data_IF_965991832466
#
_entry.id   IF_965991832466
#
_cell.length_a   1.000
_cell.length_b   1.000
_cell.length_c   1.000
_cell.angle_alpha   90.00
_cell.angle_beta   90.00
_cell.angle_gamma   90.00
#
_symmetry.space_group_name_H-M   'P 1'
#
loop_
_entity.id
_entity.type
_entity.pdbx_description
1 polymer ?
#
# COMPACT_ATOMS: atom_id res chain seq x y z
N UNK A 1 20.00 19.48 -1.20
CA UNK A 1 18.91 18.45 -1.29
C UNK A 1 16.56 19.26 -0.66
N UNK A 2 16.78 19.90 -1.46
CA UNK A 2 15.49 20.20 -0.85
C UNK A 2 14.23 19.66 -0.79
N UNK A 3 13.82 19.46 0.60
CA UNK A 3 11.95 18.03 0.61
C UNK A 3 11.21 19.29 0.84
N UNK A 4 9.96 18.74 0.32
CA UNK A 4 8.62 19.49 0.50
C UNK A 4 7.76 18.87 0.41
N UNK A 5 6.21 18.84 0.93
CA UNK A 5 5.69 18.41 1.01
C UNK A 5 5.07 18.08 -0.59
N UNK A 6 3.93 17.04 -1.00
CA UNK A 6 3.65 17.03 -1.90
C UNK A 6 2.15 17.43 -1.83
N UNK A 7 1.19 18.03 -2.90
CA UNK A 7 0.31 18.12 -3.23
C UNK A 7 -0.65 17.26 -3.28
N UNK A 8 -2.50 17.17 -3.13
CA UNK A 8 -3.16 15.72 -3.25
C UNK A 8 -2.77 15.33 -4.57
N UNK A 9 -2.98 15.88 -5.57
CA UNK A 9 -3.17 15.93 -6.95
C UNK A 9 -1.25 15.23 -6.79
N UNK A 10 -0.14 15.81 -7.08
CA UNK A 10 0.77 15.07 -7.02
C UNK A 10 1.40 14.03 -6.35
N UNK A 11 0.54 13.70 -4.94
CA UNK A 11 0.22 12.52 -4.44
C UNK A 11 -0.49 11.07 -5.45
N UNK A 12 -1.25 11.58 -5.91
CA UNK A 12 -2.64 10.61 -6.51
C UNK A 12 -2.22 10.56 -8.52
N UNK A 13 -1.01 11.23 -8.59
CA UNK A 13 -0.36 11.02 -10.39
C UNK A 13 0.63 10.26 -9.79
N UNK A 14 1.20 10.34 -9.07
CA UNK A 14 2.49 9.51 -8.40
C UNK A 14 2.01 8.38 -8.08
N UNK A 15 1.01 7.70 -7.38
CA UNK A 15 -0.15 6.31 -7.29
C UNK A 15 -0.22 6.17 -8.89
N UNK A 16 -0.48 6.59 -9.75
CA UNK A 16 -1.42 6.72 -11.13
C UNK A 16 0.07 5.62 -11.70
N UNK A 17 1.06 6.27 -11.75
CA UNK A 17 2.15 6.38 -13.04
C UNK A 17 2.73 5.10 -12.54
N UNK A 18 2.46 4.52 -11.16
CA UNK A 18 3.32 3.06 -10.83
C UNK A 18 2.58 2.00 -10.41
N UNK A 19 3.04 0.93 -10.35
CA UNK A 19 3.02 -0.32 -9.97
C UNK A 19 3.24 -0.90 -8.91
N UNK A 20 4.07 -0.92 -8.62
CA UNK A 20 4.52 -1.61 -7.68
C UNK A 20 5.12 -0.69 -6.11
N UNK A 21 3.92 -1.04 -4.76
CA UNK A 21 4.51 -0.49 -3.91
C UNK A 21 4.90 -1.17 -2.52
N UNK A 22 5.14 -1.38 -1.26
CA UNK A 22 5.67 -2.01 -0.42
C UNK A 22 4.22 -1.71 0.61
N UNK A 23 3.65 -3.00 1.11
CA UNK A 23 2.50 -3.07 1.78
C UNK A 23 2.48 -3.09 3.23
N UNK A 24 2.29 -2.69 4.44
CA UNK A 24 2.77 -2.75 5.37
C UNK A 24 1.47 -3.38 6.42
N UNK A 25 1.29 -4.68 7.00
CA UNK A 25 0.29 -4.91 7.91
C UNK A 25 1.20 -5.42 9.38
N UNK A 26 0.11 -5.27 10.44
CA UNK A 26 0.34 -5.09 11.45
C UNK A 26 0.00 -6.30 12.70
N UNK A 27 0.78 -7.68 13.24
CA UNK A 27 -0.08 -8.02 14.02
C UNK A 27 0.79 -8.33 15.26
N UNK A 28 -0.17 -7.85 16.96
CA UNK A 28 0.45 -8.13 17.70
C UNK A 28 1.95 -6.61 18.34
N UNK A 29 2.24 -5.96 17.56
CA UNK A 29 2.04 -4.80 17.41
C UNK A 29 3.56 -4.61 16.67
N UNK A 30 3.70 -6.23 15.97
CA UNK A 30 4.91 -6.42 15.14
C UNK A 30 4.61 -6.13 13.59
N UNK A 31 5.34 -5.21 12.72
CA UNK A 31 4.61 -4.98 11.40
C UNK A 31 5.57 -5.99 10.44
N UNK A 32 5.06 -6.31 9.66
CA UNK A 32 5.39 -7.14 8.46
C UNK A 32 4.86 -6.52 6.78
N UNK A 33 6.14 -6.03 6.01
CA UNK A 33 6.27 -5.10 5.00
C UNK A 33 6.50 -6.12 3.96
N UNK A 34 5.57 -6.12 2.91
CA UNK A 34 6.24 -6.82 1.47
C UNK A 34 6.25 -5.95 -0.01
N UNK A 35 6.83 -6.16 -1.17
CA UNK A 35 6.45 -6.18 -2.23
C UNK A 35 5.12 -6.44 -2.63
N UNK A 36 4.55 -5.33 -3.49
CA UNK A 36 2.94 -5.71 -3.99
C UNK A 36 3.03 -4.81 -5.32
N UNK A 37 2.20 -5.45 -5.85
CA UNK A 37 1.80 -4.96 -7.60
C UNK A 37 0.29 -4.08 -6.78
N UNK A 38 -0.36 -3.23 -7.77
CA UNK A 38 -1.35 -2.30 -7.34
C UNK A 38 -1.85 -1.71 -8.72
N UNK A 39 -3.10 -1.73 -9.06
CA UNK A 39 -3.46 -0.42 -9.96
C UNK A 39 -4.47 0.44 -8.79
N UNK A 40 -4.43 1.43 -9.15
CA UNK A 40 -5.13 3.13 -8.99
C UNK A 40 -5.83 2.81 -9.78
N UNK A 41 -7.02 3.44 -8.97
CA UNK A 41 -8.69 3.69 -9.70
C UNK A 41 -9.23 3.96 -8.32
N UNK A 42 -10.30 5.28 -8.59
CA UNK A 42 -11.11 5.41 -7.87
C UNK A 42 -10.68 5.96 -6.53
N UNK A 43 -9.77 6.51 -6.04
CA UNK A 43 -8.92 6.63 -5.00
C UNK A 43 -8.93 5.66 -3.98
N UNK A 44 -8.65 4.42 -5.20
CA UNK A 44 -8.12 2.96 -4.22
C UNK A 44 -7.10 2.77 -4.50
N UNK A 45 -6.03 1.62 -4.07
CA UNK A 45 -5.50 0.71 -4.75
C UNK A 45 -5.62 -0.90 -4.42
N UNK A 46 -6.26 -0.84 -5.81
CA UNK A 46 -6.35 -2.56 -6.26
C UNK A 46 -5.27 -3.61 -6.06
N UNK A 47 -5.47 -4.96 -5.79
CA UNK A 47 -4.43 -5.61 -5.98
C UNK A 47 -5.06 -7.11 -5.61
N UNK A 48 -4.07 -7.87 -5.79
CA UNK A 48 -4.34 -9.33 -6.15
C UNK A 48 -3.19 -10.17 -5.25
N UNK A 49 -3.69 -11.06 -4.05
CA UNK A 49 -2.70 -12.08 -3.45
C UNK A 49 -3.41 -13.28 -3.33
N UNK A 50 -2.60 -14.00 -3.06
CA UNK A 50 -2.97 -15.36 -2.73
C UNK A 50 -2.79 -15.84 -1.51
N UNK A 51 -3.74 -16.87 -0.46
CA UNK A 51 -3.64 -16.32 0.73
C UNK A 51 -2.27 -16.55 1.05
N UNK A 52 -2.09 -16.22 2.84
CA UNK A 52 -1.03 -16.79 3.45
C UNK A 52 -0.92 -15.01 4.18
N UNK A 53 0.40 -15.36 4.85
CA UNK A 53 0.70 -14.32 6.20
C UNK A 53 -0.02 -12.50 5.98
N UNK A 54 0.16 -11.89 5.09
CA UNK A 54 0.22 -10.84 4.98
C UNK A 54 -1.83 -10.45 5.17
N UNK A 55 -2.35 -11.57 4.36
CA UNK A 55 -3.77 -11.52 3.84
C UNK A 55 -4.19 -11.81 5.27
N UNK A 56 -4.26 -13.07 6.34
CA UNK A 56 -4.51 -13.29 7.50
C UNK A 56 -3.89 -12.25 8.03
N UNK A 57 -2.90 -11.22 8.03
CA UNK A 57 -2.54 -10.17 9.27
C UNK A 57 -3.62 -8.81 9.06
N UNK A 58 -3.87 -9.00 7.61
CA UNK A 58 -4.89 -7.59 7.01
C UNK A 58 -6.24 -7.92 7.51
N UNK A 59 -6.81 -9.19 7.27
CA UNK A 59 -8.09 -9.81 8.02
C UNK A 59 -8.12 -9.75 9.32
N UNK A 60 -6.92 -9.42 10.07
CA UNK A 60 -7.38 -9.53 11.68
C UNK A 60 -6.89 -8.05 12.01
N UNK A 61 -6.92 -7.55 11.33
CA UNK A 61 -6.07 -5.97 11.33
C UNK A 61 -6.16 -4.99 10.59
N UNK A 62 -7.51 -4.34 10.34
CA UNK A 62 -7.80 -3.84 8.87
C UNK A 62 -7.84 -2.33 8.85
N UNK A 63 -7.51 -1.65 10.25
CA UNK A 63 -8.11 -0.44 10.50
C UNK A 63 -6.44 0.65 10.83
#
# INVERSE_FOLDING_TARGET
MQIRALSTLECTKLLTANRAGRLACAKDGRPYVVPFHYAHADNHLYAFSLPGKKIDWMRANPL
#
